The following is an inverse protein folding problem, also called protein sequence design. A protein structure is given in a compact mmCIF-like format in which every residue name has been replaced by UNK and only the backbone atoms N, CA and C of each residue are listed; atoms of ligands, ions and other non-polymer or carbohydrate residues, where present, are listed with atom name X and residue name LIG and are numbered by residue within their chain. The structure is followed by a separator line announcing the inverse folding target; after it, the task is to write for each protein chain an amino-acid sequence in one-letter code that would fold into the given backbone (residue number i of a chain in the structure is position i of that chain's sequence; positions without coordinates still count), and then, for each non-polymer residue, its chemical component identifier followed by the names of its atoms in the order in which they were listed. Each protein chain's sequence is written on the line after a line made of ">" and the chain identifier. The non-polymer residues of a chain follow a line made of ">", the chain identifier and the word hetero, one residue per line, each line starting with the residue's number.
data_IF_731816181459
#
_entry.id   IF_731816181459
#
_cell.length_a   1.000
_cell.length_b   1.000
_cell.length_c   1.000
_cell.angle_alpha   90.00
_cell.angle_beta   90.00
_cell.angle_gamma   90.00
#
_symmetry.space_group_name_H-M   'P 1'
#
loop_
_entity.id
_entity.type
_entity.pdbx_description
1 polymer ?
#
# COMPACT_ATOMS: atom_id res chain seq x y z
N UNK A 1 13.35 9.65 26.07
CA UNK A 1 12.53 11.07 25.57
C UNK A 1 11.72 11.19 26.57
N UNK A 2 12.67 12.28 27.23
CA UNK A 2 12.50 12.97 28.38
C UNK A 2 12.39 14.41 28.75
N UNK A 3 12.69 14.87 27.53
CA UNK A 3 12.99 16.34 27.44
C UNK A 3 11.30 17.06 26.81
N UNK A 4 10.77 17.72 27.33
CA UNK A 4 9.56 18.37 26.59
C UNK A 4 9.38 19.41 25.75
N UNK A 5 10.31 20.19 25.70
CA UNK A 5 10.55 21.04 24.63
C UNK A 5 11.18 20.49 23.87
N UNK A 6 12.35 19.82 24.07
CA UNK A 6 13.02 18.98 22.26
C UNK A 6 11.39 17.89 21.82
N UNK A 7 10.91 17.50 22.84
CA UNK A 7 9.77 16.12 21.84
C UNK A 7 8.50 16.59 22.63
N UNK A 8 7.77 17.54 21.87
CA UNK A 8 6.45 18.06 22.34
C UNK A 8 5.37 16.85 22.25
N UNK A 9 4.34 16.56 23.31
CA UNK A 9 3.69 15.85 23.52
C UNK A 9 3.07 15.13 21.94
N UNK A 10 2.18 16.31 21.55
CA UNK A 10 1.45 16.85 20.46
C UNK A 10 2.31 16.18 18.96
N UNK A 11 3.32 16.26 19.20
CA UNK A 11 4.29 16.11 17.90
C UNK A 11 4.17 14.16 18.22
N UNK A 12 4.77 13.90 19.22
CA UNK A 12 4.79 12.16 19.53
C UNK A 12 3.28 11.68 18.49
N UNK A 13 2.56 12.18 19.82
CA UNK A 13 0.93 11.47 19.04
C UNK A 13 0.55 11.51 17.95
N UNK A 14 1.01 12.94 17.37
CA UNK A 14 0.49 12.42 15.80
C UNK A 14 1.90 11.36 14.50
N UNK A 15 3.10 11.11 15.19
CA UNK A 15 4.11 10.60 14.96
C UNK A 15 3.46 9.08 15.32
N UNK A 16 2.61 8.73 15.95
CA UNK A 16 2.34 7.11 16.65
C UNK A 16 1.46 7.17 16.05
N UNK A 17 0.24 7.92 15.41
CA UNK A 17 -0.97 7.93 14.47
C UNK A 17 -0.59 7.23 13.28
N UNK A 18 0.68 8.02 12.99
CA UNK A 18 1.58 7.26 11.39
C UNK A 18 1.80 6.18 11.85
N UNK A 19 2.22 5.61 12.52
CA UNK A 19 2.78 4.01 13.10
C UNK A 19 1.48 2.83 12.37
N UNK A 20 0.82 3.00 12.27
CA UNK A 20 -0.46 2.25 12.04
C UNK A 20 0.04 2.01 10.14
N UNK A 21 0.55 2.95 9.33
CA UNK A 21 0.65 3.09 7.71
C UNK A 21 1.86 1.84 7.61
N UNK A 22 2.31 1.64 8.70
CA UNK A 22 3.45 0.30 8.14
C UNK A 22 2.23 -0.89 8.23
N UNK A 23 1.07 -1.24 8.45
CA UNK A 23 0.04 -2.27 8.93
C UNK A 23 -0.39 -2.39 7.55
N UNK A 24 -0.70 -1.49 6.65
CA UNK A 24 -1.28 -0.98 5.83
C UNK A 24 0.01 -1.72 4.85
N UNK A 25 1.35 -1.07 4.68
CA UNK A 25 2.10 -1.81 4.02
C UNK A 25 1.92 -3.38 4.07
N UNK A 26 2.25 -3.65 5.16
CA UNK A 26 2.21 -5.28 5.25
C UNK A 26 1.11 -6.05 4.26
N UNK A 27 -0.17 -5.11 4.56
CA UNK A 27 -1.21 -5.84 3.55
C UNK A 27 -1.15 -5.47 2.58
N UNK A 28 -0.83 -4.03 1.95
CA UNK A 28 -0.49 -4.87 -0.03
C UNK A 28 0.60 -5.43 -0.09
N UNK A 29 1.55 -5.78 1.18
CA UNK A 29 2.42 -7.00 0.28
C UNK A 29 1.66 -8.54 0.41
N UNK A 30 0.94 -8.68 1.50
CA UNK A 30 0.32 -10.26 1.88
C UNK A 30 -0.79 -10.28 1.23
N UNK A 31 -1.83 -9.14 0.64
CA UNK A 31 -3.18 -9.00 0.45
C UNK A 31 -2.79 -8.86 -0.94
N UNK A 32 -2.45 -7.93 -1.64
CA UNK A 32 -2.08 -7.11 -2.55
C UNK A 32 -1.54 -8.04 -3.39
N UNK A 33 -0.02 -7.94 -3.44
CA UNK A 33 1.07 -8.01 -3.89
C UNK A 33 0.88 -10.49 -3.81
N UNK A 34 0.72 -10.69 -3.20
CA UNK A 34 0.58 -12.32 -2.36
C UNK A 34 -0.75 -12.81 -3.11
N UNK A 35 -1.60 -12.17 -3.17
CA UNK A 35 -3.10 -12.36 -3.04
C UNK A 35 -3.68 -13.13 -2.07
N UNK A 36 -3.04 -13.13 -0.85
CA UNK A 36 -3.73 -13.35 0.28
C UNK A 36 -3.60 -15.19 0.55
N UNK A 37 -2.39 -15.35 -0.23
CA UNK A 37 -1.89 -16.30 -0.18
C UNK A 37 -0.82 -16.78 1.42
N UNK A 38 -1.26 -18.21 1.91
CA UNK A 38 -0.73 -18.45 2.86
C UNK A 38 0.74 -18.80 2.80
N UNK A 39 0.84 -18.92 1.92
CA UNK A 39 2.37 -19.67 1.80
C UNK A 39 2.78 -19.29 0.55
N UNK A 40 4.54 -19.15 0.39
CA UNK A 40 4.92 -18.98 -0.84
C UNK A 40 4.98 -19.89 -1.78
N UNK A 41 5.30 -19.88 -3.18
CA UNK A 41 5.47 -21.14 -4.21
C UNK A 41 6.75 -21.60 -4.57
N UNK A 42 7.80 -21.19 -3.38
CA UNK A 42 8.86 -21.58 -3.52
C UNK A 42 8.74 -23.06 -2.51
N UNK A 43 9.36 -24.16 -2.75
CA UNK A 43 9.82 -25.00 -1.99
C UNK A 43 11.17 -25.57 -1.30
N UNK A 44 11.99 -24.55 -1.64
CA UNK A 44 13.30 -24.55 -1.55
C UNK A 44 14.30 -23.45 -0.10
N UNK A 45 14.58 -23.75 0.58
CA UNK A 45 15.45 -22.16 1.53
C UNK A 45 15.64 -21.17 0.32
N UNK A 46 16.43 -21.61 -0.62
CA UNK A 46 17.25 -20.30 -1.59
C UNK A 46 16.22 -19.78 -2.10
N UNK A 47 15.25 -20.94 -3.12
CA UNK A 47 14.22 -20.14 -3.59
C UNK A 47 13.15 -19.09 -3.18
N UNK A 48 12.56 -19.70 -1.89
CA UNK A 48 11.90 -18.60 -0.75
C UNK A 48 12.77 -17.34 -0.95
N UNK A 49 13.86 -17.53 -0.52
CA UNK A 49 14.90 -16.19 0.03
C UNK A 49 14.58 -15.89 -1.47
N UNK A 50 14.83 -16.03 -2.65
CA UNK A 50 14.54 -15.58 -4.10
C UNK A 50 13.06 -14.72 -3.96
N UNK A 51 12.31 -15.42 -3.71
CA UNK A 51 10.90 -15.17 -3.73
C UNK A 51 10.58 -13.71 -3.19
N UNK A 52 10.89 -14.30 -1.68
CA UNK A 52 10.61 -12.65 -0.82
C UNK A 52 11.28 -11.56 -1.32
N UNK A 53 12.87 -11.69 -1.70
CA UNK A 53 13.48 -10.74 -2.53
C UNK A 53 12.62 -10.08 -3.73
N UNK A 54 12.37 -11.05 -4.57
CA UNK A 54 11.37 -10.39 -5.89
C UNK A 54 10.23 -9.62 -5.23
N UNK A 55 9.33 -10.20 -4.79
CA UNK A 55 8.13 -9.52 -3.49
C UNK A 55 8.07 -8.07 -3.65
N UNK A 56 9.88 -7.65 -2.54
CA UNK A 56 9.97 -6.86 -1.91
C UNK A 56 10.56 -5.68 -2.78
N UNK A 57 11.32 -6.32 -3.92
CA UNK A 57 11.90 -5.58 -5.23
C UNK A 57 10.42 -4.85 -6.16
N UNK A 58 9.74 -5.75 -6.11
CA UNK A 58 8.39 -5.00 -7.23
C UNK A 58 7.68 -4.25 -6.35
N UNK A 59 7.59 -4.46 -4.90
CA UNK A 59 6.70 -3.22 -3.88
C UNK A 59 7.54 -2.63 -4.32
N UNK A 60 9.02 -2.21 -3.74
CA UNK A 60 9.45 -0.86 -3.68
C UNK A 60 9.63 -0.41 -5.27
N UNK A 61 9.73 -0.76 -6.26
CA UNK A 61 9.14 -0.16 -7.10
C UNK A 61 7.74 0.49 -7.74
N UNK A 62 6.80 -1.10 -7.52
CA UNK A 62 5.27 0.35 -7.36
C UNK A 62 5.25 1.66 -6.24
N UNK A 63 5.75 1.44 -5.25
CA UNK A 63 5.35 2.75 -4.32
C UNK A 63 7.14 3.39 -5.08
N UNK A 64 7.85 3.52 -5.48
CA UNK A 64 8.85 4.33 -6.02
C UNK A 64 7.63 5.30 -6.76
N UNK A 65 7.15 4.59 -8.13
CA UNK A 65 6.57 5.14 -9.05
C UNK A 65 5.70 5.98 -8.52
N UNK A 66 4.74 5.05 -7.50
CA UNK A 66 3.73 6.08 -6.49
C UNK A 66 4.00 7.24 -6.33
N UNK A 67 5.17 7.54 -5.58
CA UNK A 67 5.84 8.61 -5.32
C UNK A 67 6.65 9.50 -6.06
N UNK A 68 6.42 9.19 -7.42
CA UNK A 68 6.34 10.10 -8.88
C UNK A 68 5.29 10.89 -9.14
N UNK A 69 4.40 9.32 -9.08
CA UNK A 69 2.73 10.20 -9.23
C UNK A 69 2.16 11.12 -7.96
N UNK A 70 2.72 11.23 -7.04
CA UNK A 70 2.23 11.69 -5.80
C UNK A 70 2.96 13.33 -6.54
N UNK A 71 3.71 13.95 -7.04
CA UNK A 71 4.39 15.05 -7.47
C UNK A 71 3.36 15.54 -8.20
N UNK A 72 2.61 14.90 -8.93
CA UNK A 72 1.59 15.47 -9.27
C UNK A 72 0.29 16.13 -8.39
N UNK A 73 -0.04 15.63 -7.81
CA UNK A 73 -0.61 15.88 -6.70
C UNK A 73 -0.35 16.86 -5.22
N UNK A 74 -0.30 18.14 -5.23
CA UNK A 74 0.49 18.72 -3.88
C UNK A 74 -0.27 18.29 -2.70
N UNK A 75 0.19 18.61 -1.86
CA UNK A 75 -0.29 18.10 -0.37
C UNK A 75 -0.80 17.01 -0.54
N UNK A 76 -0.11 15.91 -1.21
CA UNK A 76 -0.77 14.47 -1.26
C UNK A 76 0.27 13.49 -0.93
N UNK A 77 0.01 12.64 0.35
CA UNK A 77 1.09 11.81 0.58
C UNK A 77 0.84 10.34 -0.43
N UNK A 78 2.14 9.82 -0.30
CA UNK A 78 1.91 9.03 -1.51
C UNK A 78 1.25 7.76 -0.78
N UNK A 79 0.91 7.54 0.91
CA UNK A 79 0.15 6.52 1.56
C UNK A 79 -1.40 6.85 1.04
N UNK A 80 -1.76 8.20 0.93
CA UNK A 80 -2.98 8.47 0.82
C UNK A 80 -3.50 8.27 -0.86
N UNK A 81 -2.67 7.56 -1.71
CA UNK A 81 -3.13 7.02 -2.66
C UNK A 81 -4.14 5.44 -2.93
N UNK A 82 -4.59 4.75 -3.87
CA UNK A 82 -5.13 3.52 -3.58
C UNK A 82 -3.87 2.85 -4.27
N UNK A 83 -2.93 2.05 -3.07
CA UNK A 83 -2.32 1.02 -3.65
C UNK A 83 -2.64 0.00 -4.50
N UNK A 84 -3.77 -0.41 -4.72
CA UNK A 84 -4.30 -1.48 -5.66
C UNK A 84 -3.96 -0.88 -7.00
N UNK A 85 -5.17 0.36 -7.27
CA UNK A 85 -5.25 1.31 -7.99
C UNK A 85 -4.46 1.59 -9.21
N UNK A 86 -3.32 1.82 -7.89
CA UNK A 86 -2.04 2.38 -8.82
C UNK A 86 -1.26 1.03 -9.48
N UNK A 87 -1.33 0.20 -8.60
CA UNK A 87 -0.63 -0.95 -8.98
C UNK A 87 -1.17 -1.60 -10.28
N UNK A 88 -2.38 -1.42 -10.70
CA UNK A 88 -3.18 -1.71 -11.62
C UNK A 88 -2.80 -0.90 -13.08
N UNK A 89 -2.83 0.44 -12.35
CA UNK A 89 -2.39 1.54 -13.58
C UNK A 89 -1.00 1.35 -13.82
N UNK A 90 0.09 1.04 -12.93
CA UNK A 90 1.59 0.35 -13.60
C UNK A 90 1.94 -0.43 -14.14
N UNK A 91 1.15 -1.13 -13.83
CA UNK A 91 1.34 -3.30 -14.54
C UNK A 91 0.67 -2.95 -15.55
N UNK A 92 -0.82 -1.95 -16.29
CA UNK A 92 -1.05 -2.08 -17.29
C UNK A 92 0.26 -1.50 -18.01
N UNK A 93 0.56 0.22 -17.72
CA UNK A 93 1.31 0.74 -18.58
C UNK A 93 2.75 -0.33 -19.00
N UNK A 94 3.27 -1.00 -18.11
CA UNK A 94 4.47 -2.42 -18.29
C UNK A 94 4.15 -3.42 -19.48
N UNK A 95 2.64 -3.79 -19.19
CA UNK A 95 2.13 -4.46 -20.21
C UNK A 95 1.74 -4.38 -21.49
N UNK A 96 1.54 -3.22 -21.26
CA UNK A 96 1.04 -2.46 -22.79
C UNK A 96 2.60 -1.60 -23.50
N UNK A 97 3.17 -1.26 -22.91
CA UNK A 97 4.78 -0.83 -23.34
C UNK A 97 5.61 -2.04 -24.45
N UNK A 98 5.23 -3.36 -24.37
CA UNK A 98 6.13 -4.01 -25.39
C UNK A 98 5.05 -4.40 -26.72
N UNK A 99 4.16 -3.69 -26.88
CA UNK A 99 3.25 -3.24 -27.96
C UNK A 99 3.77 -2.09 -28.83
N UNK A 100 4.26 -1.11 -27.84
CA UNK A 100 4.49 -0.06 -28.97
C UNK A 100 6.54 0.20 -28.66
N UNK A 101 6.39 1.38 -29.42
CA UNK A 101 7.63 1.85 -30.33
C UNK A 101 8.86 2.27 -29.14
N UNK A 102 9.67 2.10 -28.25
CA UNK A 102 10.61 2.52 -26.97
C UNK A 102 10.58 3.80 -26.99
N UNK A 103 10.12 4.98 -28.01
CA UNK A 103 10.52 6.55 -28.41
C UNK A 103 8.78 7.01 -27.68
N UNK A 104 7.88 6.10 -27.20
CA UNK A 104 6.68 6.58 -26.90
C UNK A 104 6.39 6.16 -25.41
N UNK A 105 7.75 5.60 -24.10
CA UNK A 105 7.62 5.48 -22.97
C UNK A 105 7.70 7.08 -22.60
N UNK A 106 8.60 7.69 -22.57
CA UNK A 106 8.56 9.09 -21.55
C UNK A 106 6.56 9.60 -22.07
N UNK A 107 6.16 9.26 -23.18
CA UNK A 107 5.01 9.84 -22.89
C UNK A 107 3.96 9.08 -22.39
N UNK A 108 3.69 7.86 -22.27
CA UNK A 108 2.95 7.19 -21.76
C UNK A 108 3.16 7.47 -20.04
N UNK A 109 4.26 7.36 -19.82
CA UNK A 109 5.20 7.62 -18.19
C UNK A 109 3.88 8.98 -17.79
N UNK A 110 4.09 10.19 -18.63
CA UNK A 110 4.00 11.50 -18.65
C UNK A 110 2.43 11.27 -18.24
N UNK A 111 1.48 10.57 -19.14
CA UNK A 111 0.40 10.21 -19.07
C UNK A 111 -0.01 9.84 -17.60
N UNK A 112 0.45 8.38 -17.54
CA UNK A 112 0.23 7.70 -16.12
C UNK A 112 0.85 8.55 -14.94
N UNK A 113 1.61 9.65 -15.10
CA UNK A 113 1.80 10.61 -13.80
C UNK A 113 0.45 11.93 -13.68
N UNK A 114 0.35 11.91 -14.71
CA UNK A 114 -0.97 13.17 -15.15
C UNK A 114 -2.53 12.43 -14.63
N UNK A 115 -2.62 10.99 -14.56
CA UNK A 115 -3.78 10.49 -13.83
C UNK A 115 -3.83 10.05 -12.44
N UNK A 116 -2.61 10.79 -11.89
CA UNK A 116 -2.15 10.24 -10.40
C UNK A 116 -3.72 10.97 -9.56
N UNK A 117 -4.24 12.34 -9.84
CA UNK A 117 -5.42 12.83 -8.79
C UNK A 117 -6.17 11.67 -8.58
N UNK A 118 -6.98 10.75 -9.72
CA UNK A 118 -7.78 9.91 -9.72
C UNK A 118 -7.23 8.88 -8.66
N UNK A 119 -6.60 8.59 -8.45
CA UNK A 119 -6.04 7.49 -7.32
C UNK A 119 -6.12 8.01 -5.82
N UNK A 120 -6.15 9.30 -5.62
CA UNK A 120 -6.06 9.89 -4.43
C UNK A 120 -7.47 9.02 -3.43
N UNK A 121 -7.14 9.11 -2.19
CA UNK A 121 -8.57 8.39 -1.02
C UNK A 121 -8.98 9.52 -0.82
N UNK A 122 -9.88 8.88 -0.47
CA UNK A 122 -10.58 10.45 0.16
C UNK A 122 -10.08 10.43 1.71
N UNK A 123 -10.22 11.84 2.46
CA UNK A 123 -9.75 11.43 3.58
C UNK A 123 -10.00 10.94 4.62
N UNK A 124 -9.06 10.22 5.58
CA UNK A 124 -9.57 9.62 6.91
C UNK A 124 -10.71 9.92 7.38
N UNK A 125 -11.67 9.37 7.57
CA UNK A 125 -12.88 9.31 8.63
C UNK A 125 -12.17 9.72 10.33
N UNK A 126 -12.50 10.60 10.69
CA UNK A 126 -11.94 10.86 11.93
C UNK A 126 -12.95 10.69 13.06
N UNK A 127 -13.91 10.58 12.46
CA UNK A 127 -14.93 9.75 13.68
C UNK A 127 -15.23 8.50 14.02
N UNK A 128 -14.17 7.60 13.39
CA UNK A 128 -14.27 6.38 12.50
C UNK A 128 -13.95 5.42 14.20
N UNK A 129 -14.61 5.81 15.15
CA UNK A 129 -14.38 4.95 16.44
C UNK A 129 -15.43 3.39 16.63
N UNK A 130 -14.41 2.00 17.11
CA UNK A 130 -15.00 1.32 17.17
C UNK A 130 -14.78 0.85 18.17
N UNK A 131 -16.17 0.46 19.64
CA UNK A 131 -16.41 -0.05 20.56
C UNK A 131 -15.42 -1.84 20.82
N UNK A 132 -14.50 -1.33 21.75
CA UNK A 132 -13.84 -2.97 22.14
C UNK A 132 -14.67 -3.52 22.98
N UNK A 133 -15.70 -4.26 22.27
CA UNK A 133 -16.64 -5.03 22.13
C UNK A 133 -16.88 -6.26 21.59
N UNK A 134 -17.21 -7.59 22.10
CA UNK A 134 -17.30 -8.81 21.50
C UNK A 134 -18.40 -8.64 20.66
N UNK A 135 -18.24 -8.81 19.25
CA UNK A 135 -19.48 -8.62 18.43
C UNK A 135 -20.72 -9.49 18.61
N UNK A 136 -19.92 -10.49 18.89
CA UNK A 136 -20.71 -11.83 19.35
C UNK A 136 -20.08 -12.90 20.02
N UNK A 137 -20.45 -13.30 21.37
CA UNK A 137 -19.68 -14.32 22.19
C UNK A 137 -19.79 -15.83 21.23
N UNK A 138 -18.04 -16.29 20.56
CA UNK A 138 -18.62 -17.75 19.86
C UNK A 138 -19.36 -18.61 20.72
N UNK A 139 -20.36 -19.25 20.07
CA UNK A 139 -21.92 -19.89 20.55
C UNK A 139 -20.72 -21.28 20.28
N UNK A 140 -21.27 -22.09 21.49
CA UNK A 140 -20.40 -23.48 22.28
C UNK A 140 -20.98 -24.23 21.07
N UNK A 141 -22.28 -24.31 20.41
CA UNK A 141 -22.89 -25.04 19.44
C UNK A 141 -23.40 -24.77 18.42
N UNK A 142 -23.80 -24.74 17.20
CA UNK A 142 -24.04 -24.38 16.14
C UNK A 142 -25.55 -24.27 16.01
N UNK A 143 -25.89 -23.06 15.71
CA UNK A 143 -27.28 -22.38 15.35
C UNK A 143 -28.06 -23.71 14.45
N UNK A 144 -29.51 -24.52 15.14
CA UNK A 144 -30.21 -25.36 14.05
C UNK A 144 -31.00 -24.46 13.01
N UNK A 145 -30.54 -24.80 11.75
CA UNK A 145 -31.40 -24.07 10.68
C UNK A 145 -33.21 -24.66 10.79
#
# INVERSE_FOLDING_TARGET
>A
MTDPLRFPCDEIVDLYSQRWEIELGYREIKQGLLGGEYTLRSKTPEMITQELWGVLLGYNLLRYQMVQMSRQCPGVYPCEMSFTACSWAILGLLHGTSLNHPGNLPGFLADLQASAPQYVLPHRRPDRWFPRAVKQRPAKYPTRK
#
